data_IF_526679421186
#
_entry.id   IF_526679421186
#
_cell.length_a   1.000
_cell.length_b   1.000
_cell.length_c   1.000
_cell.angle_alpha   90.00
_cell.angle_beta   90.00
_cell.angle_gamma   90.00
#
_symmetry.space_group_name_H-M   'P 1'
#
loop_
_entity.id
_entity.type
_entity.pdbx_description
1 polymer ?
#
# COMPACT_ATOMS: atom_id res chain seq x y z
N UNK A 1 1.90 28.68 1.23
CA UNK A 1 2.17 27.62 2.17
C UNK A 1 2.50 26.35 0.88
N UNK A 2 3.86 25.59 1.38
CA UNK A 2 4.05 24.12 1.16
C UNK A 2 3.57 23.17 1.78
N UNK A 3 3.06 22.09 1.11
CA UNK A 3 1.82 20.85 1.10
C UNK A 3 2.70 20.37 2.19
N UNK A 4 2.44 19.76 3.10
CA UNK A 4 2.91 18.45 3.69
C UNK A 4 2.79 17.40 3.08
N UNK A 5 4.00 16.70 2.82
CA UNK A 5 4.63 15.66 2.09
C UNK A 5 4.76 14.09 3.28
N UNK A 6 3.71 13.50 3.19
CA UNK A 6 3.03 12.58 4.12
C UNK A 6 4.67 11.64 4.23
N UNK A 7 4.63 11.09 2.86
CA UNK A 7 5.42 9.54 2.65
C UNK A 7 7.09 10.23 2.77
N UNK A 8 7.25 11.15 2.67
CA UNK A 8 8.65 11.38 3.02
C UNK A 8 8.68 12.10 4.59
N UNK A 9 7.88 12.39 5.61
CA UNK A 9 7.65 12.37 6.60
C UNK A 9 7.69 10.23 7.67
N UNK A 10 7.21 9.74 6.82
CA UNK A 10 6.62 8.68 7.20
C UNK A 10 8.06 7.60 7.15
N UNK A 11 8.85 7.81 5.60
CA UNK A 11 10.11 7.31 5.18
C UNK A 11 11.43 8.29 6.52
N UNK A 12 11.11 9.38 6.27
CA UNK A 12 12.26 9.63 7.46
C UNK A 12 11.91 9.38 8.77
N UNK A 13 10.74 8.79 9.67
CA UNK A 13 10.43 8.05 10.66
C UNK A 13 11.11 6.64 10.66
N UNK A 14 10.83 6.30 9.84
CA UNK A 14 11.73 4.89 9.52
C UNK A 14 13.47 4.72 9.58
N UNK A 15 13.64 5.81 8.84
CA UNK A 15 15.50 6.08 8.91
C UNK A 15 15.22 6.26 10.60
N UNK A 16 14.69 7.48 11.44
CA UNK A 16 15.25 7.81 12.24
C UNK A 16 15.30 6.47 13.26
N UNK A 17 14.52 5.65 13.17
CA UNK A 17 13.97 4.02 14.35
C UNK A 17 14.80 3.00 13.94
N UNK A 18 15.67 2.71 13.29
CA UNK A 18 16.82 1.93 12.49
C UNK A 18 15.30 0.46 11.92
N UNK A 19 14.31 0.97 11.29
CA UNK A 19 13.52 0.47 11.14
C UNK A 19 13.75 -0.18 9.44
N UNK A 20 14.37 0.48 8.53
CA UNK A 20 15.46 0.37 7.48
C UNK A 20 16.70 -1.26 7.59
N UNK A 21 17.10 -0.61 8.03
CA UNK A 21 18.58 -1.70 8.30
C UNK A 21 18.29 -2.74 9.46
N UNK A 22 17.34 -2.14 10.27
CA UNK A 22 16.93 -3.11 11.75
C UNK A 22 16.02 -4.53 11.39
N UNK A 23 15.38 -4.29 9.82
CA UNK A 23 14.45 -5.32 9.58
C UNK A 23 14.68 -5.84 8.15
N UNK A 24 13.83 -6.81 7.76
CA UNK A 24 14.10 -7.15 6.21
C UNK A 24 12.99 -7.22 5.39
N UNK A 25 13.21 -7.46 4.32
CA UNK A 25 11.76 -7.52 3.22
C UNK A 25 10.50 -8.42 3.92
N UNK A 26 11.43 -9.49 4.34
CA UNK A 26 10.66 -10.43 4.35
C UNK A 26 9.77 -9.90 5.80
N UNK A 27 10.27 -9.60 6.67
CA UNK A 27 9.63 -9.17 8.01
C UNK A 27 8.56 -7.71 7.67
N UNK A 28 9.01 -7.14 6.87
CA UNK A 28 7.79 -6.10 6.30
C UNK A 28 6.77 -6.78 5.08
N UNK A 29 7.12 -7.36 4.68
CA UNK A 29 5.85 -8.33 4.29
C UNK A 29 5.07 -8.73 5.09
N UNK A 30 5.65 -9.68 6.56
CA UNK A 30 5.03 -10.07 7.36
C UNK A 30 3.91 -9.58 8.40
N UNK A 31 4.68 -7.76 8.22
CA UNK A 31 4.04 -6.82 8.96
C UNK A 31 2.73 -6.88 7.98
N UNK A 32 2.55 -6.10 6.50
CA UNK A 32 1.97 -6.34 5.62
C UNK A 32 0.97 -6.72 5.75
N UNK A 33 0.96 -8.32 5.80
CA UNK A 33 -0.23 -9.10 5.85
C UNK A 33 -0.96 -9.25 7.36
N UNK A 34 -0.16 -8.67 8.37
CA UNK A 34 -0.82 -7.87 9.68
C UNK A 34 -1.63 -7.17 9.38
N UNK A 35 -1.14 -5.99 8.84
CA UNK A 35 -1.94 -4.32 8.41
C UNK A 35 -3.22 -4.99 7.45
N UNK A 36 -3.31 -5.54 6.57
CA UNK A 36 -4.21 -6.62 5.74
C UNK A 36 -5.48 -7.36 6.75
N UNK A 37 -4.84 -7.84 7.62
CA UNK A 37 -5.38 -8.66 8.78
C UNK A 37 -6.51 -8.08 9.72
N UNK A 38 -5.77 -6.39 10.04
CA UNK A 38 -6.42 -5.82 11.17
C UNK A 38 -7.51 -4.68 10.14
N UNK A 39 -7.24 -4.46 9.01
CA UNK A 39 -7.85 -4.15 8.23
C UNK A 39 -9.48 -4.87 7.82
N UNK A 40 -8.99 -6.37 7.58
CA UNK A 40 -10.09 -7.21 7.81
C UNK A 40 -11.17 -7.46 8.94
N UNK A 41 -10.51 -7.44 9.68
CA UNK A 41 -11.23 -7.25 11.21
C UNK A 41 -12.18 -6.09 11.43
N UNK A 42 -11.39 -4.28 11.12
CA UNK A 42 -12.76 -3.41 11.06
C UNK A 42 -13.88 -3.48 9.94
N UNK A 43 -13.06 -4.30 8.67
CA UNK A 43 -14.87 -4.13 7.81
C UNK A 43 -15.45 -5.00 8.33
N UNK A 44 -15.43 -6.03 9.03
CA UNK A 44 -16.18 -7.23 9.30
C UNK A 44 -17.13 -6.27 10.47
N UNK A 45 -15.97 -5.91 10.97
CA UNK A 45 -17.18 -5.20 12.67
C UNK A 45 -17.48 -3.66 11.82
N UNK A 46 -17.81 -3.86 10.96
CA UNK A 46 -18.55 -1.84 10.47
C UNK A 46 -17.72 -0.72 11.08
N UNK A 47 -16.14 -0.74 11.30
CA UNK A 47 -15.30 0.34 12.46
C UNK A 47 -14.88 0.76 11.29
N UNK A 48 -14.70 2.29 11.43
CA UNK A 48 -13.79 3.24 10.85
C UNK A 48 -12.62 2.67 10.81
N UNK A 49 -11.62 2.61 9.17
CA UNK A 49 -10.56 2.18 8.95
C UNK A 49 -9.53 2.81 8.80
N UNK A 50 -10.06 3.75 9.16
CA UNK A 50 -8.67 5.08 7.97
C UNK A 50 -7.18 4.87 8.68
N UNK A 51 -7.35 4.21 9.88
CA UNK A 51 -6.17 4.16 10.46
C UNK A 51 -5.69 2.37 9.87
N UNK A 52 -6.27 1.51 10.12
CA UNK A 52 -5.46 0.32 8.70
C UNK A 52 -5.09 0.52 7.78
N UNK A 53 -5.78 1.42 7.29
CA UNK A 53 -5.24 1.47 5.53
C UNK A 53 -4.18 2.66 5.23
N UNK A 54 -4.02 3.40 6.49
CA UNK A 54 -2.93 4.62 7.29
C UNK A 54 -1.56 3.44 7.14
N UNK A 55 -2.03 2.27 8.43
CA UNK A 55 -0.64 1.41 8.36
C UNK A 55 -0.33 0.66 7.28
N UNK A 56 -0.99 0.08 6.94
CA UNK A 56 -0.47 -0.57 4.90
C UNK A 56 0.11 0.55 5.02
N UNK A 57 -0.08 1.76 4.72
CA UNK A 57 0.29 2.48 3.64
C UNK A 57 2.12 2.92 4.20
N UNK A 58 1.84 2.94 5.97
CA UNK A 58 3.27 3.09 6.38
C UNK A 58 4.03 2.11 5.94
N UNK A 59 3.91 0.33 6.05
CA UNK A 59 4.37 -0.61 5.44
C UNK A 59 4.73 -0.80 4.36
N UNK A 60 4.28 -0.01 3.54
CA UNK A 60 4.41 0.21 1.94
C UNK A 60 6.01 0.73 1.75
N UNK A 61 5.53 2.37 2.65
CA UNK A 61 6.58 3.57 2.42
C UNK A 61 7.65 2.99 3.01
N UNK A 62 7.94 1.98 4.06
CA UNK A 62 8.83 1.03 4.86
C UNK A 62 9.79 0.27 3.61
N UNK A 63 8.66 -0.33 2.36
CA UNK A 63 9.23 -1.50 1.47
C UNK A 63 10.00 -0.97 0.40
N UNK A 64 9.41 0.29 0.28
CA UNK A 64 10.05 1.81 -0.65
C UNK A 64 11.25 2.14 -0.37
N UNK A 65 11.35 2.62 0.65
CA UNK A 65 12.25 3.03 1.52
C UNK A 65 14.20 2.49 1.29
N UNK A 66 13.35 1.14 1.84
CA UNK A 66 14.29 0.54 1.98
C UNK A 66 14.78 -0.42 0.73
N UNK A 67 14.21 -0.21 -0.14
CA UNK A 67 14.13 -0.59 -1.61
C UNK A 67 14.85 0.08 -2.45
N UNK A 68 15.07 1.13 -2.28
CA UNK A 68 15.57 2.14 -2.67
C UNK A 68 14.36 2.47 -4.23
N UNK A 69 12.90 2.54 -3.87
CA UNK A 69 12.20 2.68 -4.77
C UNK A 69 11.31 3.72 -4.39
N UNK A 70 10.48 4.67 -5.77
CA UNK A 70 9.69 5.84 -5.28
C UNK A 70 7.52 5.23 -5.36
N UNK A 71 7.09 5.96 -5.16
CA UNK A 71 5.84 5.54 -5.46
C UNK A 71 4.95 5.74 -6.57
N UNK A 72 5.90 6.90 -7.23
CA UNK A 72 5.21 7.09 -8.46
C UNK A 72 6.27 5.76 -9.30
N UNK A 73 7.36 5.48 -9.08
CA UNK A 73 7.88 4.16 -9.62
C UNK A 73 6.66 2.94 -9.84
N UNK A 74 6.38 2.87 -8.87
CA UNK A 74 5.61 1.26 -8.05
C UNK A 74 4.33 1.54 -9.11
N UNK A 75 3.50 2.67 -8.84
CA UNK A 75 1.89 3.86 -9.51
C UNK A 75 1.89 3.38 -11.04
N UNK A 76 3.42 4.22 -11.95
CA UNK A 76 3.77 4.42 -13.21
C UNK A 76 3.72 2.54 -13.62
N UNK A 77 4.13 1.42 -13.18
CA UNK A 77 4.29 0.54 -13.28
C UNK A 77 2.56 -0.33 -13.31
N UNK A 78 2.17 0.16 -12.19
CA UNK A 78 0.92 -0.55 -12.11
C UNK A 78 -0.34 0.03 -13.00
N UNK A 79 -0.43 1.26 -13.20
CA UNK A 79 -0.97 2.40 -13.89
C UNK A 79 -0.67 1.92 -15.62
N UNK A 80 0.35 1.55 -16.30
CA UNK A 80 0.43 0.78 -17.42
C UNK A 80 0.19 -0.11 -17.47
N UNK A 81 -0.16 -1.54 -16.61
CA UNK A 81 -0.81 -2.45 -16.85
C UNK A 81 -2.33 -2.45 -16.65
N UNK A 82 -2.93 -1.42 -16.13
CA UNK A 82 -4.49 -1.26 -16.05
C UNK A 82 -4.94 -0.28 -17.44
N UNK A 83 -4.17 0.53 -17.51
CA UNK A 83 -5.01 1.82 -18.05
C UNK A 83 -5.75 1.54 -20.04
N UNK A 84 -5.38 0.40 -20.08
CA UNK A 84 -6.00 -0.10 -21.51
C UNK A 84 -7.20 -1.18 -21.31
N UNK A 85 -7.23 -1.57 -19.77
CA UNK A 85 -8.41 -2.73 -19.41
C UNK A 85 -9.67 -2.23 -19.63
N UNK A 86 -10.44 -3.02 -20.74
CA UNK A 86 -11.61 -2.84 -20.59
C UNK A 86 -12.83 -3.72 -19.82
N UNK A 87 -13.85 -3.55 -18.99
CA UNK A 87 -15.27 -4.30 -18.76
C UNK A 87 -15.57 -3.45 -17.39
N UNK A 88 -16.05 -4.13 -16.57
CA UNK A 88 -16.80 -3.49 -15.56
C UNK A 88 -16.98 -4.50 -14.87
N UNK A 89 -17.83 -3.69 -13.14
CA UNK A 89 -17.64 -4.79 -12.16
C UNK A 89 -19.20 -5.51 -12.37
N UNK A 90 -18.77 -6.88 -11.90
CA UNK A 90 -20.37 -7.63 -11.18
C UNK A 90 -20.18 -8.45 -10.64
N UNK A 91 -20.98 -8.62 -9.62
CA UNK A 91 -20.92 -8.89 -8.16
C UNK A 91 -19.70 -8.60 -7.78
N UNK A 92 -19.14 -7.85 -7.79
CA UNK A 92 -18.14 -7.51 -6.68
C UNK A 92 -16.69 -7.40 -7.64
N UNK A 93 -16.54 -8.09 -8.50
CA UNK A 93 -15.71 -8.88 -9.12
C UNK A 93 -15.46 -7.59 -10.80
N UNK A 94 -14.26 -7.15 -11.17
CA UNK A 94 -14.29 -7.02 -12.33
C UNK A 94 -13.82 -7.78 -13.68
N UNK A 95 -14.60 -7.96 -14.92
CA UNK A 95 -14.71 -8.68 -15.16
C UNK A 95 -14.49 -7.68 -16.83
N UNK A 96 -14.00 -8.20 -17.73
CA UNK A 96 -13.04 -7.99 -18.93
C UNK A 96 -13.86 -7.86 -20.12
N UNK A 97 -13.60 -6.87 -20.64
CA UNK A 97 -14.43 -7.10 -21.92
C UNK A 97 -13.96 -7.92 -22.95
N UNK A 98 -15.07 -9.20 -23.71
CA UNK A 98 -14.48 -10.28 -23.79
C UNK A 98 -14.13 -11.80 -23.41
N UNK A 99 -14.62 -11.55 -21.97
CA UNK A 99 -14.18 -12.52 -21.26
C UNK A 99 -16.18 -13.16 -20.77
N UNK A 100 -16.91 -13.65 -21.94
CA UNK A 100 -18.42 -14.11 -22.14
C UNK A 100 -18.11 -15.43 -22.14
#
# INVERSE_FOLDING_TARGET
MTQINYEKLIGQWHLDRNLIEGSTDKDQYMKLIQEVGELSDSLCKSKDFRDDVGDIMVVLINILVRNNLTMDECLKVAYEDIKDRKGKMVDGVFVKEGDS
#
